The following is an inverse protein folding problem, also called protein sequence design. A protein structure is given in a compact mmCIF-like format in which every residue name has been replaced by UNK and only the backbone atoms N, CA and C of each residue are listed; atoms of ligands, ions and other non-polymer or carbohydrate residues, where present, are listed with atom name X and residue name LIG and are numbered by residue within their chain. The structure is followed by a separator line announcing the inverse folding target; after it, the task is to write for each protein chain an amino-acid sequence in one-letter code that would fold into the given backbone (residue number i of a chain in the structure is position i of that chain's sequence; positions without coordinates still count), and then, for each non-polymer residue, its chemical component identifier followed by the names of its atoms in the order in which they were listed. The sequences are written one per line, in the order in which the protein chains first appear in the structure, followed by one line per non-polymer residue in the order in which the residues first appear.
data_IF_895616335549
#
_entry.id   IF_895616335549
#
_cell.length_a   1.000
_cell.length_b   1.000
_cell.length_c   1.000
_cell.angle_alpha   90.00
_cell.angle_beta   90.00
_cell.angle_gamma   90.00
#
_symmetry.space_group_name_H-M   'P 1'
#
loop_
_entity.id
_entity.type
_entity.pdbx_description
1 polymer ?
#
# COMPACT_ATOMS: atom_id res chain seq x y z
N UNK A 1 24.31 48.00 1.94
CA UNK A 1 23.96 47.94 0.80
C UNK A 1 22.30 48.15 0.81
N UNK A 2 21.80 48.93 0.22
CA UNK A 2 20.43 49.63 0.47
C UNK A 2 19.12 48.74 -0.33
N UNK A 3 18.13 48.84 0.15
CA UNK A 3 16.71 47.79 -0.35
C UNK A 3 17.02 47.81 -1.78
N UNK A 4 17.12 49.31 -2.37
CA UNK A 4 17.19 49.45 -4.43
C UNK A 4 18.15 48.70 -4.42
N UNK A 5 19.45 47.98 -4.21
CA UNK A 5 20.47 47.78 -4.78
C UNK A 5 19.99 45.96 -4.65
N UNK A 6 19.33 46.01 -3.85
CA UNK A 6 19.05 44.47 -3.45
C UNK A 6 18.06 43.92 -4.38
N UNK A 7 17.49 44.97 -4.77
CA UNK A 7 15.71 44.57 -5.64
C UNK A 7 16.35 44.83 -7.15
N UNK A 8 17.31 45.36 -7.50
CA UNK A 8 18.10 45.83 -8.90
C UNK A 8 18.68 44.37 -8.86
N UNK A 9 19.56 43.71 -7.81
CA UNK A 9 20.11 42.39 -8.23
C UNK A 9 19.46 41.25 -8.45
N UNK A 10 18.07 41.55 -7.89
CA UNK A 10 17.02 40.55 -7.55
C UNK A 10 16.68 40.17 -8.98
N UNK A 11 16.20 41.31 -9.42
CA UNK A 11 16.05 41.76 -11.04
C UNK A 11 16.38 40.89 -11.92
N UNK A 12 18.41 41.58 -11.86
CA UNK A 12 19.12 41.37 -12.82
C UNK A 12 19.28 39.16 -12.93
N UNK A 13 19.42 39.10 -11.79
CA UNK A 13 19.42 37.36 -11.91
C UNK A 13 17.83 36.70 -12.34
N UNK A 14 16.87 37.27 -12.14
CA UNK A 14 15.68 36.98 -12.57
C UNK A 14 15.63 36.87 -13.97
N UNK A 15 16.06 37.94 -14.59
CA UNK A 15 16.34 38.18 -16.06
C UNK A 15 16.98 37.11 -17.02
N UNK A 16 18.33 36.87 -16.34
CA UNK A 16 18.79 36.09 -16.60
C UNK A 16 18.64 34.25 -16.72
N UNK A 17 17.69 34.00 -15.64
CA UNK A 17 16.99 32.84 -15.80
C UNK A 17 16.12 32.45 -16.78
N UNK A 18 16.35 31.05 -17.40
CA UNK A 18 15.34 30.48 -18.57
C UNK A 18 14.22 30.23 -17.62
N UNK A 19 13.13 30.99 -18.02
CA UNK A 19 11.79 30.50 -17.32
C UNK A 19 11.26 29.11 -17.30
N UNK A 20 11.74 28.05 -16.17
CA UNK A 20 10.70 26.81 -16.46
C UNK A 20 10.22 26.27 -17.17
N UNK A 21 10.11 25.19 -17.83
CA UNK A 21 9.00 24.99 -19.00
C UNK A 21 7.53 25.13 -18.16
N UNK A 22 6.54 25.31 -18.92
CA UNK A 22 5.56 25.54 -18.53
C UNK A 22 5.19 24.01 -17.81
N UNK A 23 4.32 23.60 -16.63
CA UNK A 23 4.09 22.52 -15.64
C UNK A 23 2.64 21.71 -16.09
N UNK A 24 2.92 20.96 -17.29
CA UNK A 24 1.73 20.16 -18.04
C UNK A 24 0.90 19.49 -17.01
N UNK A 25 -0.44 19.81 -16.67
CA UNK A 25 -1.07 19.09 -15.61
C UNK A 25 -1.84 17.59 -15.40
N UNK A 26 -1.29 17.21 -16.74
CA UNK A 26 -1.05 15.66 -17.55
C UNK A 26 0.12 14.81 -17.11
N UNK A 27 1.09 15.58 -17.18
CA UNK A 27 2.47 15.27 -16.89
C UNK A 27 2.46 15.42 -15.02
N UNK A 28 2.35 16.49 -14.19
CA UNK A 28 2.40 16.48 -12.64
C UNK A 28 1.20 15.81 -12.24
N UNK A 29 -0.16 15.39 -12.92
CA UNK A 29 -0.86 14.14 -12.72
C UNK A 29 -0.15 12.69 -12.75
N UNK A 30 0.22 12.66 -13.61
CA UNK A 30 1.21 11.15 -13.84
C UNK A 30 1.91 10.96 -13.14
N UNK A 31 3.31 12.26 -12.41
CA UNK A 31 4.32 12.12 -11.61
C UNK A 31 3.44 12.07 -10.09
N UNK A 32 2.37 12.59 -10.41
CA UNK A 32 1.80 12.16 -8.57
C UNK A 32 0.99 10.66 -8.52
N UNK A 33 0.67 10.10 -9.62
CA UNK A 33 0.11 9.13 -9.95
C UNK A 33 1.37 7.97 -10.07
N UNK A 34 2.48 8.47 -10.21
CA UNK A 34 3.72 7.51 -9.65
C UNK A 34 4.40 7.26 -8.84
N UNK A 35 4.01 9.21 -7.99
CA UNK A 35 4.58 8.87 -6.55
C UNK A 35 3.43 7.84 -5.47
N UNK A 36 2.28 8.13 -6.10
CA UNK A 36 1.72 7.29 -5.20
C UNK A 36 2.02 5.88 -5.18
N UNK A 37 2.11 5.27 -6.36
CA UNK A 37 2.45 3.75 -6.80
C UNK A 37 3.67 3.83 -6.39
N UNK A 38 4.67 4.69 -6.28
CA UNK A 38 6.06 4.02 -5.55
C UNK A 38 6.11 4.33 -3.94
N UNK A 39 5.37 5.00 -3.32
CA UNK A 39 5.32 4.71 -1.81
C UNK A 39 4.50 3.98 -1.44
N UNK A 40 3.50 3.18 -2.24
CA UNK A 40 2.81 2.12 -1.68
C UNK A 40 3.19 0.65 -1.88
N UNK A 41 5.12 0.95 -2.91
CA UNK A 41 5.85 -0.13 -3.54
C UNK A 41 7.26 -0.32 -2.24
N UNK A 42 7.63 0.94 -1.88
CA UNK A 42 8.14 1.34 -0.72
C UNK A 42 7.75 0.79 0.89
N UNK A 43 6.59 0.53 0.88
CA UNK A 43 6.15 -0.23 2.33
C UNK A 43 6.40 -1.62 1.95
N UNK A 44 6.52 -2.16 1.13
CA UNK A 44 6.61 -3.42 0.87
C UNK A 44 8.12 -3.86 1.21
N UNK A 45 9.27 -3.04 0.85
CA UNK A 45 10.32 -3.15 0.83
C UNK A 45 10.62 -3.02 1.80
N UNK A 46 10.67 -2.10 2.69
CA UNK A 46 11.64 -1.36 3.68
C UNK A 46 11.63 -2.57 4.97
N UNK A 47 12.36 -3.46 4.83
CA UNK A 47 13.14 -4.36 5.68
C UNK A 47 14.63 -3.61 5.54
N UNK A 48 15.03 -2.07 5.65
CA UNK A 48 16.34 -1.93 6.21
C UNK A 48 16.79 -0.63 6.54
N UNK A 49 17.75 -0.84 7.55
CA UNK A 49 18.15 0.34 8.30
C UNK A 49 17.92 1.44 8.66
N UNK A 50 16.75 2.19 9.46
CA UNK A 50 16.99 3.69 9.19
C UNK A 50 17.87 3.51 10.58
N UNK A 51 19.41 4.29 10.85
CA UNK A 51 20.25 4.97 11.56
C UNK A 51 19.02 5.82 12.26
N UNK A 52 19.08 5.45 13.43
CA UNK A 52 18.89 6.44 14.32
C UNK A 52 19.60 7.79 15.04
N UNK A 53 20.03 8.62 14.24
CA UNK A 53 20.96 9.52 15.02
C UNK A 53 19.64 10.66 16.04
N UNK A 54 19.93 10.40 17.14
CA UNK A 54 19.16 10.87 18.04
C UNK A 54 20.35 11.89 18.28
N UNK A 55 19.55 13.50 18.08
CA UNK A 55 20.26 14.46 18.34
C UNK A 55 19.00 15.03 19.41
N UNK A 56 19.76 15.23 20.67
CA UNK A 56 18.42 15.58 21.60
C UNK A 56 19.07 17.38 21.46
N UNK A 57 18.73 18.43 21.36
CA UNK A 57 18.27 19.61 21.13
C UNK A 57 17.09 20.59 21.54
N UNK A 58 16.85 20.25 23.10
CA UNK A 58 15.52 21.41 22.76
C UNK A 58 16.10 22.56 22.69
N UNK A 59 15.15 22.95 21.55
CA UNK A 59 15.27 24.99 21.35
C UNK A 59 13.70 25.03 22.02
N UNK A 60 13.34 25.51 23.17
CA UNK A 60 11.93 26.43 23.59
C UNK A 60 12.20 27.52 22.36
N UNK A 61 11.23 27.55 21.34
CA UNK A 61 10.83 28.95 20.94
C UNK A 61 9.64 29.16 21.32
N UNK A 62 9.63 30.03 21.81
CA UNK A 62 8.34 30.65 22.52
C UNK A 62 7.84 31.86 21.57
N UNK A 63 6.27 31.44 20.75
CA UNK A 63 5.68 32.37 20.11
C UNK A 63 4.84 32.92 21.25
N UNK A 64 4.49 34.79 20.76
CA UNK A 64 4.17 35.60 21.43
C UNK A 64 2.32 35.14 21.80
N UNK A 65 2.06 34.33 21.41
CA UNK A 65 0.60 33.76 21.72
C UNK A 65 -0.08 33.10 22.64
N UNK A 66 1.35 32.35 23.62
CA UNK A 66 0.66 31.82 24.81
C UNK A 66 0.04 30.37 24.61
N UNK A 67 0.00 29.56 23.53
CA UNK A 67 -0.22 28.41 23.52
C UNK A 67 0.81 27.45 24.00
N UNK A 68 0.66 26.64 24.71
CA UNK A 68 2.43 25.68 25.29
C UNK A 68 1.55 23.96 24.51
N UNK A 69 2.41 24.19 23.19
CA UNK A 69 1.83 22.24 22.89
C UNK A 69 1.95 21.57 23.93
N UNK A 70 1.11 20.88 24.52
CA UNK A 70 1.02 20.01 25.15
C UNK A 70 1.13 18.63 24.58
N UNK A 71 2.72 17.74 24.65
CA UNK A 71 2.50 16.87 24.10
C UNK A 71 1.79 15.71 24.49
N UNK A 72 1.14 15.07 23.66
CA UNK A 72 0.01 13.99 23.69
C UNK A 72 0.17 13.56 24.46
N UNK A 73 -0.35 13.28 26.17
CA UNK A 73 -0.04 12.41 27.07
C UNK A 73 -0.71 10.89 26.66
N UNK A 74 -0.36 10.00 27.51
CA UNK A 74 -0.11 8.63 27.59
C UNK A 74 -1.86 8.36 27.85
N UNK A 75 -3.26 9.33 27.20
CA UNK A 75 -4.44 8.72 27.59
C UNK A 75 -4.88 7.35 26.97
N UNK A 76 -5.46 6.32 27.57
CA UNK A 76 -6.35 5.64 27.12
C UNK A 76 -6.44 5.71 25.76
N UNK A 77 -6.15 5.02 24.43
CA UNK A 77 -6.30 5.38 23.10
C UNK A 77 -7.99 5.10 23.17
N UNK A 78 -8.99 6.17 23.20
CA UNK A 78 -10.21 6.63 22.62
C UNK A 78 -10.13 6.15 21.23
N UNK A 79 -11.07 4.39 21.32
CA UNK A 79 -11.38 3.83 19.71
C UNK A 79 -12.09 5.45 19.14
N UNK A 80 -11.81 5.53 17.80
CA UNK A 80 -12.35 6.20 16.66
C UNK A 80 -13.63 6.36 16.49
N UNK A 81 -14.45 6.91 16.76
CA UNK A 81 -16.18 6.88 16.85
C UNK A 81 -15.96 6.12 15.12
N UNK A 82 -16.91 5.50 15.30
CA UNK A 82 -17.00 4.40 13.83
C UNK A 82 -18.19 4.71 13.21
N UNK A 83 -18.36 6.19 13.25
CA UNK A 83 -19.18 7.03 12.44
C UNK A 83 -18.11 8.16 11.17
N UNK A 84 -16.99 8.22 12.11
CA UNK A 84 -16.07 8.63 10.91
C UNK A 84 -15.14 7.80 10.15
N UNK A 85 -15.21 6.97 8.93
CA UNK A 85 -14.12 6.30 8.91
C UNK A 85 -12.72 6.76 8.60
N UNK A 86 -12.31 8.05 8.82
CA UNK A 86 -11.02 8.96 8.77
C UNK A 86 -11.24 9.68 9.57
N UNK A 87 -9.79 9.71 10.59
CA UNK A 87 -9.18 10.86 11.58
C UNK A 87 -8.81 11.72 10.46
N UNK A 88 -9.93 13.27 10.97
CA UNK A 88 -9.27 14.51 10.13
C UNK A 88 -8.07 14.99 11.30
N UNK A 89 -7.49 15.82 10.49
CA UNK A 89 -6.60 16.49 11.20
C UNK A 89 -7.22 17.95 12.13
N UNK A 90 -6.13 19.07 12.76
CA UNK A 90 -7.30 20.08 13.11
C UNK A 90 -7.92 21.04 11.91
N UNK A 91 -7.51 20.81 10.92
CA UNK A 91 -7.35 21.63 9.83
C UNK A 91 -9.03 20.83 8.65
N UNK A 92 -9.31 20.23 9.42
CA UNK A 92 -10.49 18.83 8.66
C UNK A 92 -10.23 18.01 7.32
N UNK A 93 -8.75 18.63 7.47
CA UNK A 93 -8.52 17.29 6.29
C UNK A 93 -8.04 15.93 6.60
N UNK A 94 -8.24 15.10 5.70
CA UNK A 94 -8.00 13.43 6.46
C UNK A 94 -6.08 13.38 6.41
N UNK A 95 -5.98 12.65 7.54
CA UNK A 95 -4.47 12.57 7.78
C UNK A 95 -3.66 12.10 6.31
N UNK A 96 -2.64 12.55 6.54
CA UNK A 96 -1.45 11.92 5.58
C UNK A 96 -1.50 10.57 4.74
N UNK A 97 -1.89 9.99 6.02
CA UNK A 97 -0.98 8.28 5.76
C UNK A 97 -2.36 7.19 5.34
N UNK A 98 -3.21 7.67 5.34
CA UNK A 98 -4.85 7.74 5.09
C UNK A 98 -5.15 5.87 5.73
N UNK A 99 -4.25 5.63 7.05
CA UNK A 99 -4.28 4.20 7.10
C UNK A 99 -5.17 4.05 8.57
N UNK A 100 -5.96 3.01 8.54
CA UNK A 100 -6.71 2.78 9.65
C UNK A 100 -5.99 2.34 11.03
N UNK A 101 -6.18 3.01 11.94
CA UNK A 101 -5.23 2.20 12.87
C UNK A 101 -5.67 1.78 14.13
N UNK A 102 -7.26 1.57 14.15
CA UNK A 102 -8.61 1.02 15.10
C UNK A 102 -9.70 0.94 14.19
N UNK A 103 -10.50 0.40 14.86
CA UNK A 103 -12.20 0.01 14.12
C UNK A 103 -12.02 -0.53 13.47
N UNK A 104 -13.09 -0.65 12.94
CA UNK A 104 -14.04 -1.80 11.80
C UNK A 104 -13.14 -2.05 10.61
N UNK A 105 -12.50 -1.05 10.22
CA UNK A 105 -11.76 -1.31 8.75
C UNK A 105 -10.31 -2.05 9.01
N UNK A 106 -9.56 -1.50 10.68
CA UNK A 106 -8.69 -2.02 10.63
C UNK A 106 -8.94 -3.67 11.35
N UNK A 107 -10.06 -3.79 11.79
CA UNK A 107 -10.03 -5.23 12.49
C UNK A 107 -10.24 -6.11 11.23
N UNK A 108 -11.12 -5.35 9.60
CA UNK A 108 -10.95 -6.07 8.48
C UNK A 108 -9.81 -6.27 7.85
N UNK A 109 -8.81 -5.79 7.96
CA UNK A 109 -7.65 -6.19 7.81
C UNK A 109 -6.54 -7.09 8.53
N UNK A 110 -7.54 -7.06 9.88
CA UNK A 110 -6.44 -8.35 10.60
C UNK A 110 -7.58 -9.85 9.74
N UNK A 111 -8.71 -9.37 9.91
CA UNK A 111 -9.31 -10.97 9.39
C UNK A 111 -8.57 -11.02 8.14
N UNK A 112 -8.77 -10.22 7.11
CA UNK A 112 -7.69 -10.69 6.09
C UNK A 112 -6.49 -11.58 6.33
N UNK A 113 -5.69 -10.69 6.80
CA UNK A 113 -4.64 -11.28 7.14
C UNK A 113 -5.01 -12.62 7.28
N UNK A 114 -5.51 -13.22 8.34
CA UNK A 114 -5.97 -14.68 9.17
C UNK A 114 -6.16 -15.58 7.96
N UNK A 115 -7.00 -14.82 6.93
CA UNK A 115 -7.35 -15.58 5.90
C UNK A 115 -6.36 -15.79 4.78
N UNK A 116 -5.84 -15.05 4.63
CA UNK A 116 -4.67 -15.34 3.94
C UNK A 116 -3.34 -16.41 4.83
N UNK A 117 -3.45 -16.35 5.97
CA UNK A 117 -2.46 -17.33 6.80
C UNK A 117 -3.40 -18.64 6.36
N UNK A 118 -4.59 -18.78 6.35
CA UNK A 118 -4.98 -20.34 6.44
C UNK A 118 -5.08 -20.82 4.81
N UNK A 119 -4.99 -19.98 3.79
CA UNK A 119 -4.56 -20.59 2.59
C UNK A 119 -3.52 -20.70 1.99
N UNK A 120 -2.40 -20.72 2.70
CA UNK A 120 -0.90 -21.47 2.76
C UNK A 120 -1.03 -22.87 2.44
N UNK A 121 0.03 -23.11 1.48
CA UNK A 121 -0.57 -24.59 1.07
C UNK A 121 0.34 -25.16 1.91
N UNK A 122 -0.37 -26.89 1.54
CA UNK A 122 0.55 -27.78 2.62
C UNK A 122 2.17 -28.02 2.15
N UNK A 123 2.68 -28.44 3.13
CA UNK A 123 4.34 -28.48 2.89
C UNK A 123 5.03 -26.80 2.88
N UNK A 124 4.33 -25.84 3.06
CA UNK A 124 4.73 -24.67 3.49
C UNK A 124 3.97 -24.52 4.71
N UNK A 125 4.91 -22.82 5.35
CA UNK A 125 4.70 -22.64 6.61
C UNK A 125 4.49 -20.92 6.59
N UNK A 126 3.80 -20.08 7.42
CA UNK A 126 3.65 -18.53 7.34
C UNK A 126 4.00 -18.36 8.78
N UNK A 127 5.36 -17.80 8.48
CA UNK A 127 6.29 -18.12 9.67
C UNK A 127 5.59 -16.39 10.50
N UNK A 128 5.40 -16.33 11.97
CA UNK A 128 5.24 -15.16 12.96
C UNK A 128 6.46 -14.02 12.98
N UNK A 129 5.93 -13.13 13.32
CA UNK A 129 7.56 -12.12 13.63
C UNK A 129 7.32 -12.20 15.39
N UNK A 130 8.73 -12.39 15.70
CA UNK A 130 9.23 -12.46 16.84
C UNK A 130 8.38 -11.64 18.02
N UNK A 131 8.22 -11.92 19.09
CA UNK A 131 7.38 -11.06 19.81
C UNK A 131 8.26 -10.05 20.15
N UNK A 132 7.51 -8.80 20.42
CA UNK A 132 8.21 -7.48 21.05
C UNK A 132 8.66 -6.56 19.49
N UNK A 133 9.12 -7.10 18.82
CA UNK A 133 9.33 -6.16 17.27
C UNK A 133 8.22 -5.31 16.93
N UNK A 134 8.99 -4.13 16.83
CA UNK A 134 7.89 -3.30 16.76
C UNK A 134 7.04 -2.81 15.35
N UNK A 135 7.73 -3.50 14.49
CA UNK A 135 7.66 -3.60 12.94
C UNK A 135 7.80 -4.93 12.22
N UNK A 136 6.18 -5.86 12.05
CA UNK A 136 5.92 -6.42 11.98
C UNK A 136 6.84 -6.78 10.17
N UNK A 137 7.57 -7.98 9.73
CA UNK A 137 7.91 -7.79 8.58
C UNK A 137 7.59 -9.36 8.02
N UNK A 138 7.16 -10.23 8.37
CA UNK A 138 6.63 -11.67 8.14
C UNK A 138 5.29 -11.52 7.98
N UNK A 139 4.05 -10.70 8.72
CA UNK A 139 2.91 -10.63 8.61
C UNK A 139 2.25 -9.30 8.39
N UNK A 140 2.23 -8.67 7.66
CA UNK A 140 1.51 -7.08 7.23
C UNK A 140 0.07 -7.09 7.31
N UNK A 141 -0.68 -6.31 7.93
CA UNK A 141 -1.83 -5.77 7.39
C UNK A 141 -1.88 -4.44 7.27
N UNK A 142 -2.61 -3.60 6.06
CA UNK A 142 -3.19 -2.37 6.44
C UNK A 142 -4.74 -2.03 5.58
N UNK A 143 -5.28 -1.19 6.60
CA UNK A 143 -6.69 -0.74 5.13
C UNK A 143 -6.52 0.83 5.00
N UNK A 144 -6.38 0.73 4.28
CA UNK A 144 -6.34 2.52 3.40
C UNK A 144 -7.34 2.92 2.97
N UNK A 145 -7.58 3.92 3.48
CA UNK A 145 -8.69 4.95 2.90
C UNK A 145 -8.02 5.38 1.24
N UNK A 146 -9.05 5.41 0.59
CA UNK A 146 -8.94 5.31 -0.70
C UNK A 146 -8.97 7.14 -1.41
N UNK A 147 -10.84 7.25 -1.46
CA UNK A 147 -11.81 7.74 -1.73
C UNK A 147 -13.04 7.40 -1.60
N UNK A 148 -13.68 8.90 -1.61
CA UNK A 148 -15.23 9.05 -1.34
C UNK A 148 -15.73 8.84 -2.92
N UNK A 149 -16.52 8.32 -3.23
CA UNK A 149 -17.15 8.06 -4.57
C UNK A 149 -18.09 8.18 -4.29
N UNK A 150 -19.10 9.26 -5.13
CA UNK A 150 -21.00 8.93 -4.88
C UNK A 150 -21.03 9.05 -3.09
N UNK A 151 -20.25 9.13 -2.27
CA UNK A 151 -20.54 9.72 -0.83
C UNK A 151 -20.73 8.35 -0.36
N UNK A 152 -19.90 7.51 -0.70
CA UNK A 152 -19.66 6.36 -0.07
C UNK A 152 -18.28 5.84 -0.25
N UNK A 153 -17.63 5.85 1.07
CA UNK A 153 -16.14 5.56 1.53
C UNK A 153 -15.64 4.28 0.85
N UNK A 154 -14.54 4.45 -0.02
CA UNK A 154 -13.91 3.57 -0.49
C UNK A 154 -12.20 3.17 0.31
N UNK A 155 -12.40 1.90 0.25
CA UNK A 155 -11.22 1.84 1.06
C UNK A 155 -10.33 0.35 -0.06
N UNK A 156 -9.27 0.17 0.35
CA UNK A 156 -8.77 -0.75 0.27
C UNK A 156 -7.60 -1.38 1.35
N UNK A 157 -7.61 -2.56 1.07
CA UNK A 157 -6.62 -3.61 2.33
C UNK A 157 -5.83 -4.75 1.45
N UNK A 158 -4.43 -4.44 2.39
CA UNK A 158 -3.04 -5.07 1.95
C UNK A 158 -2.86 -5.63 2.82
N UNK A 159 -3.09 -7.33 2.63
CA UNK A 159 -2.41 -7.92 3.42
C UNK A 159 -0.64 -8.77 2.67
N UNK A 160 -0.02 -8.98 3.53
CA UNK A 160 1.12 -10.07 3.25
C UNK A 160 1.48 -10.63 3.96
N UNK A 161 2.05 -11.64 4.09
CA UNK A 161 2.39 -13.25 4.96
C UNK A 161 3.86 -13.64 3.67
N UNK A 162 5.02 -13.63 5.06
CA UNK A 162 5.83 -14.39 4.46
C UNK A 162 5.22 -16.49 4.43
N UNK A 163 5.82 -16.69 3.26
CA UNK A 163 5.71 -18.18 3.14
C UNK A 163 7.00 -19.13 3.29
N UNK A 164 7.16 -20.01 3.99
CA UNK A 164 8.65 -20.81 4.20
C UNK A 164 8.39 -22.19 3.75
N UNK A 165 9.61 -22.42 3.54
CA UNK A 165 9.82 -23.86 2.98
C UNK A 165 11.14 -24.16 2.89
N UNK A 166 11.78 -25.27 4.27
CA UNK A 166 13.14 -25.55 4.36
C UNK A 166 14.07 -24.17 4.45
N UNK A 167 14.91 -23.78 3.96
CA UNK A 167 16.07 -22.23 4.47
C UNK A 167 14.72 -21.21 3.42
N UNK A 168 14.05 -21.08 2.68
CA UNK A 168 13.40 -20.74 1.93
C UNK A 168 12.34 -19.42 1.93
N UNK A 169 12.29 -18.13 1.74
CA UNK A 169 11.53 -17.84 2.08
C UNK A 169 11.03 -16.85 1.06
N UNK A 170 9.75 -17.04 0.72
CA UNK A 170 9.13 -16.51 -0.18
C UNK A 170 7.97 -15.27 0.27
N UNK A 171 7.12 -14.64 -0.65
CA UNK A 171 5.80 -13.70 -0.01
C UNK A 171 4.49 -14.55 -0.41
N UNK A 172 3.08 -14.37 0.09
CA UNK A 172 1.85 -14.09 -0.47
C UNK A 172 1.45 -12.68 -0.32
N UNK A 173 0.87 -12.16 -0.94
CA UNK A 173 0.08 -10.74 -0.77
C UNK A 173 -1.00 -10.51 -1.14
N UNK A 174 -2.05 -10.27 -0.82
CA UNK A 174 -3.83 -10.25 -0.91
C UNK A 174 -3.88 -8.79 -1.01
N UNK A 175 -4.16 -7.54 -2.01
CA UNK A 175 -5.13 -6.69 -1.82
C UNK A 175 -6.72 -6.86 -2.29
N UNK A 176 -7.03 -6.08 -1.70
CA UNK A 176 -9.18 -6.35 -2.07
C UNK A 176 -9.22 -4.43 -2.50
N UNK A 177 -9.91 -4.14 -2.74
CA UNK A 177 -10.78 -2.63 -3.13
C UNK A 177 -11.94 -2.64 -3.10
N UNK A 178 -12.62 -2.08 -1.97
CA UNK A 178 -14.26 -1.89 -1.97
C UNK A 178 -15.03 -1.41 -3.33
N UNK A 179 -16.05 -1.77 -3.29
CA UNK A 179 -16.73 -0.74 -4.35
C UNK A 179 -17.13 0.37 -3.77
N UNK A 180 -17.69 1.40 -4.56
CA UNK A 180 -17.26 1.49 -5.97
C UNK A 180 -15.87 2.09 -6.50
N UNK A 181 -14.82 1.09 -7.54
CA UNK A 181 -13.88 1.40 -7.98
C UNK A 181 -13.70 1.36 -9.03
N UNK A 182 -12.52 2.56 -9.68
CA UNK A 182 -12.25 2.71 -11.28
C UNK A 182 -11.49 1.99 -11.46
N UNK A 183 -11.48 0.42 -11.01
CA UNK A 183 -10.52 -0.75 -12.07
C UNK A 183 -11.49 -1.14 -13.41
N UNK A 184 -10.51 -1.86 -14.25
CA UNK A 184 -11.11 -2.33 -15.06
C UNK A 184 -11.81 -3.56 -14.83
N UNK A 185 -13.35 -3.81 -15.67
CA UNK A 185 -13.86 -5.01 -15.71
C UNK A 185 -13.26 -6.71 -16.46
N UNK A 186 -12.61 -5.98 -17.79
CA UNK A 186 -11.88 -7.00 -18.26
C UNK A 186 -10.84 -7.99 -17.67
N UNK A 187 -10.25 -8.73 -17.43
CA UNK A 187 -9.49 -9.65 -16.40
C UNK A 187 -8.20 -9.76 -16.59
N UNK A 188 -7.22 -9.33 -17.66
CA UNK A 188 -6.22 -8.89 -17.99
C UNK A 188 -5.73 -7.58 -17.88
N UNK A 189 -6.59 -6.81 -18.36
CA UNK A 189 -6.99 -4.92 -17.88
C UNK A 189 -7.03 -4.87 -16.67
N UNK A 190 -7.40 -5.54 -15.86
CA UNK A 190 -7.77 -5.80 -14.31
C UNK A 190 -6.39 -6.17 -13.75
N UNK A 191 -5.52 -7.12 -13.98
CA UNK A 191 -4.58 -7.86 -13.56
C UNK A 191 -3.22 -7.14 -13.56
N UNK A 192 -3.11 -6.35 -14.78
CA UNK A 192 -2.41 -5.08 -15.29
C UNK A 192 -2.46 -3.75 -14.75
N UNK A 193 -3.32 -4.20 -13.47
CA UNK A 193 -3.48 -2.16 -12.77
C UNK A 193 -2.89 -2.87 -11.21
N UNK A 194 -2.78 -3.95 -10.60
CA UNK A 194 -1.92 -4.38 -9.60
C UNK A 194 -0.62 -3.60 -9.21
N UNK A 195 -0.45 -2.38 -8.76
CA UNK A 195 0.48 -1.42 -8.92
C UNK A 195 1.03 -0.94 -9.60
N UNK A 196 0.20 -1.04 -10.67
CA UNK A 196 1.11 -0.42 -12.45
C UNK A 196 1.65 -1.62 -12.81
N UNK A 197 2.14 -2.46 -12.43
CA UNK A 197 2.65 -3.75 -13.07
C UNK A 197 2.69 -4.39 -14.20
N UNK A 198 2.97 -4.58 -15.01
CA UNK A 198 2.67 -5.26 -16.65
C UNK A 198 3.26 -6.81 -16.71
N UNK A 199 2.63 -7.78 -17.40
CA UNK A 199 3.55 -8.70 -17.53
C UNK A 199 2.65 -9.65 -18.72
N UNK A 200 2.63 -10.53 -18.88
CA UNK A 200 2.17 -11.76 -20.66
C UNK A 200 1.13 -11.91 -19.16
N UNK A 201 -0.23 -11.49 -19.76
CA UNK A 201 -1.42 -12.13 -18.72
C UNK A 201 -2.22 -13.35 -19.33
N UNK A 202 -2.89 -13.99 -19.08
CA UNK A 202 -3.70 -15.18 -19.73
C UNK A 202 -4.88 -15.37 -18.45
N UNK A 203 -5.82 -15.37 -18.94
CA UNK A 203 -7.07 -15.47 -18.52
C UNK A 203 -7.41 -17.23 -18.38
N UNK A 204 -7.58 -16.91 -16.65
CA UNK A 204 -7.81 -18.66 -16.15
C UNK A 204 -9.49 -18.56 -16.02
N UNK A 205 -9.95 -19.78 -16.22
CA UNK A 205 -11.55 -20.49 -16.01
C UNK A 205 -11.42 -20.76 -14.59
N UNK A 206 -12.42 -20.15 -13.69
CA UNK A 206 -12.53 -21.23 -12.35
C UNK A 206 -13.76 -21.40 -12.15
N UNK A 207 -14.48 -22.48 -12.25
CA UNK A 207 -16.15 -22.94 -12.53
C UNK A 207 -16.27 -21.81 -13.84
N UNK A 208 -17.46 -21.13 -13.88
CA UNK A 208 -17.74 -20.02 -14.94
C UNK A 208 -17.27 -18.99 -14.77
N UNK A 209 -15.88 -18.44 -13.95
CA UNK A 209 -15.61 -16.93 -13.51
C UNK A 209 -14.39 -17.48 -14.20
N UNK A 210 -14.50 -15.84 -14.77
CA UNK A 210 -12.80 -15.86 -15.46
C UNK A 210 -11.94 -14.63 -14.75
N UNK A 211 -10.81 -15.48 -14.67
CA UNK A 211 -9.76 -14.61 -13.50
C UNK A 211 -8.37 -14.20 -14.78
N UNK A 212 -7.74 -13.06 -14.40
CA UNK A 212 -6.75 -12.50 -15.26
C UNK A 212 -5.46 -12.85 -14.53
N UNK A 213 -4.86 -13.85 -15.24
CA UNK A 213 -3.68 -13.98 -14.24
C UNK A 213 -2.17 -13.67 -15.35
N UNK A 214 -1.43 -12.98 -14.32
CA UNK A 214 -0.01 -12.36 -15.34
C UNK A 214 0.66 -13.70 -14.85
N UNK A 215 1.53 -14.01 -15.63
CA UNK A 215 2.25 -15.68 -15.10
C UNK A 215 3.62 -15.25 -15.15
N UNK A 216 4.13 -14.31 -16.17
CA UNK A 216 5.45 -13.47 -15.99
C UNK A 216 5.30 -11.66 -15.61
N UNK A 217 6.30 -11.29 -15.26
CA UNK A 217 6.16 -9.68 -15.07
C UNK A 217 6.82 -9.39 -16.05
N UNK A 218 6.73 -8.22 -16.83
CA UNK A 218 7.73 -7.41 -18.01
C UNK A 218 9.13 -6.35 -17.21
N UNK A 219 8.56 -5.67 -16.07
CA UNK A 219 9.37 -4.48 -15.73
C UNK A 219 9.71 -4.48 -14.22
N UNK A 220 9.51 -5.79 -13.74
CA UNK A 220 9.41 -5.48 -12.26
C UNK A 220 9.19 -7.11 -11.54
N UNK A 221 10.61 -6.88 -10.60
CA UNK A 221 11.06 -8.37 -10.41
C UNK A 221 10.17 -8.77 -9.00
N UNK A 222 9.64 -7.65 -8.47
CA UNK A 222 9.38 -7.74 -6.87
C UNK A 222 7.99 -8.72 -6.84
N UNK A 223 7.32 -9.49 -7.66
CA UNK A 223 6.75 -9.97 -7.79
C UNK A 223 6.50 -11.34 -9.33
N UNK A 224 6.26 -12.56 -8.88
CA UNK A 224 6.74 -13.32 -10.16
C UNK A 224 5.31 -13.59 -10.72
N UNK A 225 4.26 -13.88 -9.58
CA UNK A 225 3.06 -13.60 -10.35
C UNK A 225 2.02 -13.14 -9.87
N UNK A 226 0.86 -12.90 -10.14
CA UNK A 226 -0.33 -12.49 -9.66
C UNK A 226 -1.70 -12.49 -10.28
N UNK A 227 -2.81 -12.81 -9.89
CA UNK A 227 -4.26 -12.86 -10.10
C UNK A 227 -5.29 -11.56 -9.46
N UNK A 228 -6.00 -11.21 -10.30
CA UNK A 228 -7.21 -10.20 -10.06
C UNK A 228 -8.50 -10.91 -11.06
N UNK A 229 -9.86 -10.58 -9.26
CA UNK A 229 -10.86 -10.62 -10.45
C UNK A 229 -11.77 -9.65 -9.48
N UNK A 230 -13.14 -9.27 -10.74
CA UNK A 230 -13.49 -8.29 -10.14
C UNK A 230 -15.31 -8.87 -9.14
N UNK A 231 -15.53 -9.07 -8.50
CA UNK A 231 -16.49 -9.80 -8.03
C UNK A 231 -18.16 -8.72 -8.48
N UNK A 232 -19.04 -9.59 -8.78
CA UNK A 232 -20.45 -9.01 -9.26
C UNK A 232 -20.88 -7.52 -8.80
N UNK A 233 -20.55 -7.44 -6.74
CA UNK A 233 -20.97 -6.45 -7.03
C UNK A 233 -20.03 -5.12 -6.61
N UNK A 234 -18.85 -5.30 -7.45
CA UNK A 234 -17.49 -4.62 -7.81
C UNK A 234 -16.40 -4.47 -6.88
N UNK A 235 -16.37 -4.88 -5.96
CA UNK A 235 -15.28 -5.80 -5.34
C UNK A 235 -14.32 -6.31 -6.03
N UNK A 236 -12.74 -5.69 -5.78
CA UNK A 236 -11.26 -6.01 -6.71
C UNK A 236 -10.60 -6.51 -6.03
N UNK A 237 -10.90 -8.02 -5.90
CA UNK A 237 -9.19 -8.97 -5.28
C UNK A 237 -8.18 -9.28 -5.92
N UNK A 238 -6.82 -8.66 -5.67
CA UNK A 238 -5.70 -9.11 -6.39
C UNK A 238 -5.01 -10.49 -5.38
N UNK A 239 -4.38 -11.01 -5.75
CA UNK A 239 -3.26 -12.41 -5.10
C UNK A 239 -2.33 -12.45 -5.92
N UNK A 240 -1.31 -12.12 -5.09
CA UNK A 240 -0.11 -12.24 -5.98
C UNK A 240 1.24 -12.74 -4.91
N UNK A 241 2.50 -13.17 -5.53
CA UNK A 241 3.42 -14.15 -5.28
C UNK A 241 4.66 -14.61 -5.69
N UNK A 242 5.63 -14.71 -4.64
CA UNK A 242 6.86 -14.12 -4.93
C UNK A 242 7.42 -15.27 -4.19
N UNK A 243 8.73 -15.81 -4.76
CA UNK A 243 9.87 -16.69 -4.34
C UNK A 243 10.67 -15.93 -3.41
N UNK A 244 10.40 -14.66 -3.49
CA UNK A 244 11.41 -13.68 -2.60
C UNK A 244 10.45 -12.80 -1.61
N UNK A 245 11.43 -12.97 -0.22
CA UNK A 245 10.20 -12.06 0.76
C UNK A 245 11.28 -10.38 0.43
N UNK A 246 12.42 -11.07 0.72
CA UNK A 246 13.01 -9.48 0.49
C UNK A 246 14.34 -10.13 -0.30
N UNK A 247 15.74 -9.13 -0.06
CA UNK A 247 17.01 -9.08 -0.39
C UNK A 247 18.01 -10.20 0.66
N UNK A 248 17.79 -10.24 1.91
CA UNK A 248 18.49 -10.55 2.87
C UNK A 248 18.19 -12.16 3.07
N UNK A 249 17.00 -12.43 2.66
CA UNK A 249 16.38 -14.02 2.98
C UNK A 249 16.91 -14.76 1.90
N UNK A 250 17.07 -16.07 2.05
CA UNK A 250 17.22 -17.52 0.78
C UNK A 250 15.25 -17.45 0.14
N UNK A 251 15.67 -17.41 -1.13
CA UNK A 251 14.56 -17.66 -2.06
C UNK A 251 13.69 -18.94 -2.23
N UNK A 252 12.67 -18.93 -1.87
CA UNK A 252 11.95 -20.47 -2.27
C UNK A 252 12.20 -20.95 -3.67
N UNK A 253 12.73 -22.50 -3.70
CA UNK A 253 12.90 -23.22 -4.84
C UNK A 253 11.76 -22.56 -6.04
N UNK A 254 10.58 -22.59 -5.18
CA UNK A 254 9.23 -22.31 -6.57
C UNK A 254 8.24 -21.95 -5.67
N UNK A 255 7.11 -21.09 -6.26
CA UNK A 255 6.27 -20.71 -6.23
C UNK A 255 5.31 -21.41 -5.18
N UNK A 256 4.28 -20.84 -3.50
CA UNK A 256 3.70 -21.52 -3.38
C UNK A 256 2.67 -21.73 -4.13
N UNK A 257 2.01 -21.25 -5.02
CA UNK A 257 0.62 -22.00 -5.78
C UNK A 257 0.72 -21.89 -7.19
N UNK A 258 0.40 -23.10 -7.86
CA UNK A 258 0.52 -23.09 -9.43
C UNK A 258 -0.85 -22.00 -9.82
N UNK A 259 -0.39 -21.48 -11.04
CA UNK A 259 -1.60 -20.73 -11.82
C UNK A 259 -2.75 -20.79 -11.35
N UNK A 260 -3.55 -22.18 -11.68
CA UNK A 260 -4.87 -22.48 -11.41
C UNK A 260 -5.24 -21.88 -10.07
N UNK A 261 -4.33 -22.42 -8.99
CA UNK A 261 -4.33 -22.18 -7.63
C UNK A 261 -4.58 -20.83 -6.93
N UNK A 262 -3.49 -19.60 -8.01
CA UNK A 262 -3.81 -18.11 -8.23
C UNK A 262 -5.04 -17.98 -8.41
N UNK A 263 -5.42 -18.28 -9.33
CA UNK A 263 -6.65 -17.52 -9.75
C UNK A 263 -8.49 -18.42 -9.16
N UNK A 264 -7.97 -19.69 -8.69
CA UNK A 264 -8.89 -20.18 -7.86
C UNK A 264 -9.20 -18.88 -6.09
N UNK A 265 -8.14 -18.67 -5.76
CA UNK A 265 -7.59 -17.46 -4.74
C UNK A 265 -8.44 -16.07 -4.87
N UNK A 266 -8.37 -15.92 -6.62
CA UNK A 266 -8.60 -14.31 -6.53
C UNK A 266 -10.44 -14.53 -6.48
N UNK A 267 -11.13 -15.68 -6.44
CA UNK A 267 -12.67 -15.62 -6.84
C UNK A 267 -12.81 -16.37 -5.11
N UNK A 268 -12.24 -16.64 -4.38
CA UNK A 268 -11.96 -17.03 -2.94
C UNK A 268 -12.96 -16.36 -2.25
N UNK A 269 -14.56 -16.68 -1.84
CA UNK A 269 -15.29 -15.48 -0.95
C UNK A 269 -14.61 -15.64 0.61
N UNK A 270 -13.48 -16.13 1.07
CA UNK A 270 -12.72 -15.74 2.03
C UNK A 270 -11.94 -13.97 1.86
N UNK A 271 -11.50 -13.55 0.85
CA UNK A 271 -11.30 -12.42 0.23
C UNK A 271 -12.14 -11.23 -0.05
N UNK A 272 -13.56 -11.82 0.07
CA UNK A 272 -14.42 -11.13 -0.25
C UNK A 272 -14.97 -10.65 0.51
N UNK A 273 -14.35 -9.21 0.78
CA UNK A 273 -14.35 -8.19 2.15
C UNK A 273 -15.98 -7.38 1.97
N UNK A 274 -17.06 -8.06 2.93
CA UNK A 274 -17.97 -6.90 3.13
C UNK A 274 -18.40 -6.27 3.96
#
# INVERSE_FOLDING_TARGET
MNEEELREGLRSEMAGTTPPPPLSTTAALGAARRTHFRRRAVWASLGSAAVVLAVTGFAAVATPDGHVYQPAGDGPLVAPDTKEPWPTGPDGQPQEDRTARAGSRYEQGIHLLREVVSVVPAGFTAPEDPPGQSEPTLRTHQAQFEDKVNGVDVWSYLTSVAVAKGTGTGRVIVEVHDAPNPLPAEPCDLAQKFWGMRGECRVETVGATRVGVVVRPSDDDRLDQWSAYRHPDGVVVFVAQSVRLDESRPALTKLPFSVPQLAALAVDERFHLK
#
